data_IF_726141829460
#
_entry.id   IF_726141829460
#
_cell.length_a   1.000
_cell.length_b   1.000
_cell.length_c   1.000
_cell.angle_alpha   90.00
_cell.angle_beta   90.00
_cell.angle_gamma   90.00
#
_symmetry.space_group_name_H-M   'P 1'
#
loop_
_entity.id
_entity.type
_entity.pdbx_description
1 polymer ?
#
# COMPACT_ATOMS: atom_id res chain seq x y z
N UNK A 1 -13.62 -9.16 -12.90
CA UNK A 1 -12.81 -9.54 -13.27
C UNK A 1 -11.37 -9.31 -12.21
N UNK A 2 -10.53 -9.92 -11.47
CA UNK A 2 -9.49 -9.78 -10.81
C UNK A 2 -8.14 -9.61 -11.23
N UNK A 3 -7.52 -8.77 -11.09
CA UNK A 3 -6.02 -8.60 -11.17
C UNK A 3 -5.39 -9.33 -10.63
N UNK A 4 -4.54 -10.07 -11.11
CA UNK A 4 -3.88 -10.96 -9.79
C UNK A 4 -2.20 -10.28 -9.96
N UNK A 5 -1.45 -10.46 -9.01
CA UNK A 5 -0.07 -9.33 -8.99
C UNK A 5 0.66 -10.29 -7.92
N UNK A 6 1.57 -10.91 -8.62
CA UNK A 6 2.55 -11.39 -7.85
C UNK A 6 3.98 -10.86 -7.72
N UNK A 7 4.89 -11.09 -6.23
CA UNK A 7 5.82 -10.47 -6.39
C UNK A 7 6.73 -11.68 -6.76
N UNK A 8 7.92 -11.11 -7.27
CA UNK A 8 9.39 -12.00 -7.69
C UNK A 8 10.49 -11.23 -7.39
N UNK A 9 11.44 -12.07 -7.72
CA UNK A 9 13.07 -11.73 -6.95
C UNK A 9 13.30 -10.71 -7.76
N UNK A 10 12.61 -10.91 -9.23
CA UNK A 10 13.16 -9.53 -10.29
C UNK A 10 12.08 -7.99 -10.51
N UNK A 11 11.10 -8.67 -9.99
CA UNK A 11 10.06 -7.71 -10.06
C UNK A 11 8.43 -7.94 -9.74
N UNK A 12 7.31 -6.81 -10.43
CA UNK A 12 6.23 -7.73 -9.98
C UNK A 12 5.58 -8.00 -10.97
N UNK A 13 4.67 -8.83 -11.20
CA UNK A 13 4.22 -9.60 -12.25
C UNK A 13 2.63 -9.23 -11.93
N UNK A 14 1.52 -9.11 -13.26
CA UNK A 14 0.74 -8.41 -12.88
C UNK A 14 -0.26 -9.06 -14.40
N UNK A 15 -1.85 -9.70 -14.17
CA UNK A 15 -2.26 -10.67 -15.18
C UNK A 15 -3.67 -9.99 -14.77
N UNK A 16 -4.24 -10.02 -16.16
CA UNK A 16 -5.73 -10.02 -16.21
C UNK A 16 -6.17 -8.48 -15.93
N UNK A 17 -5.24 -7.23 -16.80
CA UNK A 17 -5.57 -6.15 -16.68
C UNK A 17 -6.98 -6.15 -17.28
N UNK A 18 -7.70 -4.55 -17.49
CA UNK A 18 -9.09 -4.36 -17.61
C UNK A 18 -8.50 -4.01 -19.29
N UNK A 19 -9.74 -5.12 -20.55
CA UNK A 19 -9.23 -4.97 -21.52
C UNK A 19 -7.92 -5.44 -22.07
N UNK A 20 -7.34 -6.40 -21.64
CA UNK A 20 -6.37 -7.08 -21.67
C UNK A 20 -6.35 -8.22 -20.87
N UNK A 21 -7.53 -9.27 -20.83
CA UNK A 21 -7.43 -10.75 -20.48
C UNK A 21 -6.09 -11.48 -20.77
N UNK A 22 -5.66 -12.49 -20.02
CA UNK A 22 -4.62 -13.28 -20.17
C UNK A 22 -3.43 -13.03 -21.01
N UNK A 23 -3.46 -11.21 -20.64
CA UNK A 23 -1.47 -10.99 -20.81
C UNK A 23 -1.28 -10.89 -19.21
N UNK A 24 0.34 -11.18 -19.77
CA UNK A 24 1.26 -11.01 -18.56
C UNK A 24 1.83 -9.80 -18.78
N UNK A 25 1.85 -8.75 -17.72
CA UNK A 25 2.67 -7.59 -17.35
C UNK A 25 4.08 -7.83 -16.32
N UNK A 26 4.93 -7.63 -16.80
CA UNK A 26 6.01 -7.88 -15.53
C UNK A 26 6.95 -6.19 -15.69
N UNK A 27 6.80 -5.88 -14.48
CA UNK A 27 7.72 -4.78 -14.09
C UNK A 27 8.93 -5.40 -13.23
N UNK A 28 10.33 -4.55 -13.70
CA UNK A 28 11.39 -4.41 -12.95
C UNK A 28 11.26 -3.93 -11.92
N UNK A 29 12.04 -4.57 -10.87
CA UNK A 29 11.92 -3.47 -9.51
C UNK A 29 13.30 -3.51 -9.00
N UNK A 30 13.28 -1.92 -8.81
CA UNK A 30 14.65 -1.55 -7.73
C UNK A 30 14.06 -2.12 -6.67
N UNK A 31 14.26 -2.72 -5.60
CA UNK A 31 13.82 -3.19 -4.14
C UNK A 31 14.66 -2.32 -3.52
N UNK A 32 15.86 -1.81 -3.84
CA UNK A 32 16.52 -1.14 -2.79
C UNK A 32 15.92 0.25 -2.91
N UNK A 33 15.52 0.66 -3.90
CA UNK A 33 14.84 2.11 -3.72
C UNK A 33 13.42 2.03 -3.86
N UNK A 34 12.50 1.06 -4.13
CA UNK A 34 10.86 0.77 -4.61
C UNK A 34 11.04 1.08 -5.25
N UNK A 35 11.34 1.10 -6.69
CA UNK A 35 11.26 2.12 -7.94
C UNK A 35 10.81 1.04 -8.99
N UNK A 36 9.75 1.77 -9.70
CA UNK A 36 9.20 1.11 -10.74
C UNK A 36 10.61 1.02 -12.21
N UNK A 37 11.11 0.27 -12.54
CA UNK A 37 12.26 -0.22 -13.89
C UNK A 37 10.79 -0.06 -15.18
N UNK A 38 11.55 -1.05 -16.36
CA UNK A 38 11.26 -0.97 -17.54
C UNK A 38 9.46 -2.36 -17.20
N UNK A 39 8.58 -1.68 -17.84
CA UNK A 39 7.43 -2.81 -18.26
C UNK A 39 7.55 -3.72 -19.22
N UNK A 40 7.34 -4.47 -19.22
CA UNK A 40 6.97 -5.48 -20.40
C UNK A 40 5.84 -6.24 -20.37
N UNK A 41 5.12 -6.69 -21.78
CA UNK A 41 3.82 -6.62 -21.81
C UNK A 41 3.91 -8.17 -22.85
N UNK A 42 3.94 -9.25 -22.13
CA UNK A 42 3.68 -10.76 -22.82
C UNK A 42 2.51 -11.34 -22.97
N UNK A 43 2.36 -11.50 -24.91
CA UNK A 43 1.00 -11.55 -25.03
C UNK A 43 0.38 -13.15 -24.86
N UNK A 44 -0.71 -13.42 -25.01
CA UNK A 44 -1.18 -14.65 -24.58
C UNK A 44 -0.73 -15.53 -26.03
N UNK A 45 -0.69 -16.94 -25.72
CA UNK A 45 -0.73 -17.50 -27.51
C UNK A 45 -1.71 -17.52 -28.02
N UNK A 46 -0.79 -17.69 -29.44
CA UNK A 46 -1.64 -16.74 -30.60
C UNK A 46 -1.92 -15.51 -31.79
N UNK A 47 -1.29 -14.40 -29.82
CA UNK A 47 -1.91 -12.93 -30.18
C UNK A 47 -1.06 -12.35 -31.91
N UNK A 48 -1.66 -11.64 -32.75
CA UNK A 48 -1.30 -11.70 -33.83
C UNK A 48 0.28 -10.72 -33.25
N UNK A 49 0.72 -10.35 -34.06
CA UNK A 49 1.93 -9.09 -34.15
C UNK A 49 1.98 -8.00 -33.79
N UNK A 50 0.64 -7.16 -34.40
CA UNK A 50 0.11 -6.04 -34.56
C UNK A 50 -1.06 -5.91 -33.50
N UNK A 51 -1.23 -6.38 -32.55
CA UNK A 51 -2.28 -6.70 -31.60
C UNK A 51 -2.08 -5.92 -30.33
N UNK A 52 -2.65 -4.54 -29.95
CA UNK A 52 -2.27 -3.59 -29.33
C UNK A 52 -1.96 -4.28 -27.92
N UNK A 53 -1.43 -3.68 -27.52
CA UNK A 53 -0.58 -4.04 -25.79
C UNK A 53 -1.09 -3.03 -24.95
N UNK A 54 -1.05 -3.84 -23.80
CA UNK A 54 -0.85 -3.01 -22.74
C UNK A 54 -0.03 -1.75 -22.39
N UNK A 55 1.27 -2.15 -23.03
CA UNK A 55 2.48 -1.24 -23.03
C UNK A 55 2.69 0.09 -23.36
N UNK A 56 1.48 -0.42 -24.66
CA UNK A 56 0.72 1.08 -25.90
C UNK A 56 -0.15 2.21 -25.20
N UNK A 57 -0.55 2.06 -24.00
CA UNK A 57 -1.21 2.79 -23.13
C UNK A 57 -0.27 3.57 -22.09
N UNK A 58 0.42 5.29 -22.39
CA UNK A 58 1.42 5.76 -21.36
C UNK A 58 0.31 5.54 -20.06
N UNK A 59 -1.06 5.91 -19.85
CA UNK A 59 -1.33 6.17 -18.72
C UNK A 59 -1.85 5.00 -18.04
N UNK A 60 -2.10 3.59 -18.90
CA UNK A 60 -1.81 2.31 -17.93
C UNK A 60 -0.29 1.88 -17.20
N UNK A 61 0.39 2.07 -18.56
CA UNK A 61 1.84 2.03 -17.38
C UNK A 61 1.96 2.41 -17.01
N UNK A 62 2.19 3.68 -16.66
CA UNK A 62 2.08 5.24 -15.27
C UNK A 62 1.04 4.16 -14.49
N UNK A 63 0.16 3.67 -14.35
CA UNK A 63 -0.84 3.28 -13.14
C UNK A 63 -0.21 1.41 -12.78
N UNK A 64 0.66 0.94 -13.69
CA UNK A 64 1.55 -0.24 -13.43
C UNK A 64 2.27 -0.19 -12.35
N UNK A 65 2.99 0.70 -12.77
CA UNK A 65 4.34 1.59 -12.37
C UNK A 65 3.90 1.73 -11.18
N UNK A 66 3.20 3.04 -10.59
CA UNK A 66 2.36 3.19 -9.24
C UNK A 66 1.97 2.16 -8.41
N UNK A 67 1.53 0.86 -8.91
CA UNK A 67 0.89 -0.32 -8.46
C UNK A 67 2.30 -1.21 -7.96
N UNK A 68 3.36 -1.51 -8.69
CA UNK A 68 4.40 -1.85 -8.40
C UNK A 68 5.19 -1.40 -7.34
N UNK A 69 5.21 0.13 -7.54
CA UNK A 69 6.12 1.00 -6.29
C UNK A 69 4.92 0.82 -5.33
N UNK A 70 3.66 0.69 -5.22
CA UNK A 70 2.97 1.17 -4.03
C UNK A 70 2.66 -0.36 -3.36
N UNK A 71 3.04 -1.56 -3.82
CA UNK A 71 2.67 -2.72 -3.15
C UNK A 71 3.39 -3.28 -1.33
N UNK A 72 4.39 -2.61 -1.77
CA UNK A 72 5.29 -2.22 -0.07
C UNK A 72 4.01 -1.88 0.96
N UNK A 73 3.02 -0.74 0.50
CA UNK A 73 2.24 -0.61 1.56
C UNK A 73 0.72 -1.49 1.57
N UNK A 74 0.43 -2.34 1.22
CA UNK A 74 -0.70 -3.33 1.50
C UNK A 74 -1.04 -3.33 2.66
N UNK A 75 -2.38 -3.15 3.21
CA UNK A 75 -3.92 -3.23 2.03
C UNK A 75 -4.22 -1.72 1.44
N UNK A 76 -3.10 -0.51 1.94
CA UNK A 76 -3.86 0.95 1.53
C UNK A 76 -3.63 1.37 0.38
N UNK A 77 -2.54 0.67 -0.36
CA UNK A 77 -2.07 0.52 -1.89
C UNK A 77 -2.83 -0.42 -2.77
N UNK A 78 -3.67 -0.95 -2.45
CA UNK A 78 -4.41 -2.11 -3.00
C UNK A 78 -5.87 -1.09 -4.23
N UNK A 79 -5.55 0.27 -3.59
CA UNK A 79 -6.49 1.15 -4.80
C UNK A 79 -5.90 1.66 -6.47
N UNK A 80 -4.66 1.21 -6.28
CA UNK A 80 -3.60 1.05 -7.32
C UNK A 80 -4.04 0.24 -8.25
N UNK A 81 -3.84 -1.23 -7.21
CA UNK A 81 -4.35 -2.64 -8.17
C UNK A 81 -5.79 -2.75 -8.35
N UNK A 82 -6.63 -1.61 -8.24
CA UNK A 82 -8.22 -1.82 -8.39
C UNK A 82 -8.33 -1.04 -9.49
N UNK A 83 -7.36 0.01 -9.98
CA UNK A 83 -7.21 0.88 -10.53
C UNK A 83 -7.11 0.34 -11.87
N UNK A 84 -6.17 -0.57 -11.98
CA UNK A 84 -5.82 -1.31 -12.84
C UNK A 84 -7.09 -2.53 -13.76
N UNK A 85 -8.18 -2.86 -13.06
CA UNK A 85 -9.03 -3.81 -13.65
C UNK A 85 -9.93 -2.93 -13.93
N UNK A 86 -10.07 -1.62 -13.80
CA UNK A 86 -11.00 -0.44 -14.81
C UNK A 86 -10.84 0.18 -15.64
N UNK A 87 -11.65 0.34 -17.07
CA UNK A 87 -11.22 1.27 -17.82
C UNK A 87 -10.81 2.52 -17.59
N UNK A 88 -9.72 3.19 -17.94
CA UNK A 88 -8.99 4.58 -17.96
C UNK A 88 -10.63 5.37 -18.12
N UNK A 89 -10.73 6.43 -17.41
CA UNK A 89 -12.12 7.03 -17.30
C UNK A 89 -12.12 8.84 -18.71
N UNK A 90 -11.61 7.97 -19.28
CA UNK A 90 -11.56 9.39 -20.61
C UNK A 90 -12.02 9.28 -21.43
N UNK A 91 -12.87 9.97 -22.73
CA UNK A 91 -14.48 10.15 -23.06
C UNK A 91 -14.43 10.33 -24.72
N UNK A 92 -13.93 8.81 -25.36
CA UNK A 92 -13.59 8.97 -26.52
C UNK A 92 -14.96 7.86 -27.26
N UNK A 93 -15.24 7.42 -26.37
CA UNK A 93 -16.18 5.81 -26.47
C UNK A 93 -17.40 5.89 -26.54
N UNK A 94 -18.53 5.29 -27.67
CA UNK A 94 -20.00 5.21 -27.75
C UNK A 94 -20.55 5.60 -25.75
N UNK A 95 -20.27 4.72 -25.31
CA UNK A 95 -20.55 4.37 -23.69
C UNK A 95 -19.74 5.30 -22.50
N UNK A 96 -19.07 6.30 -23.45
CA UNK A 96 -18.10 6.72 -22.08
C UNK A 96 -18.73 7.79 -20.99
N UNK A 97 -19.87 7.90 -20.95
CA UNK A 97 -20.23 8.92 -20.01
C UNK A 97 -20.19 7.81 -19.03
N UNK A 98 -21.27 6.74 -19.44
CA UNK A 98 -21.72 5.24 -18.40
C UNK A 98 -20.56 4.87 -17.62
N UNK A 99 -19.71 4.30 -18.58
CA UNK A 99 -18.61 3.44 -18.24
C UNK A 99 -17.60 4.59 -17.30
N UNK A 100 -17.91 5.82 -17.97
CA UNK A 100 -16.89 7.00 -16.37
C UNK A 100 -17.38 7.01 -15.21
N UNK A 101 -19.05 7.16 -15.19
CA UNK A 101 -19.64 7.16 -13.84
C UNK A 101 -19.49 5.71 -12.95
N UNK A 102 -19.66 4.85 -13.97
CA UNK A 102 -19.41 3.44 -12.83
C UNK A 102 -18.23 3.22 -12.67
N UNK A 103 -17.30 3.57 -13.02
CA UNK A 103 -15.21 3.54 -13.17
C UNK A 103 -15.07 4.44 -11.90
N UNK A 104 -16.04 5.51 -11.99
CA UNK A 104 -15.34 6.78 -10.51
C UNK A 104 -16.27 6.23 -9.57
N UNK A 105 -17.69 5.64 -9.68
CA UNK A 105 -18.40 5.03 -8.32
C UNK A 105 -17.32 3.80 -7.78
N UNK A 106 -16.83 2.98 -8.19
CA UNK A 106 -16.24 1.51 -7.73
C UNK A 106 -15.23 2.28 -6.98
N UNK A 107 -14.24 2.92 -7.49
CA UNK A 107 -12.96 3.64 -7.27
C UNK A 107 -13.33 4.66 -6.15
N UNK A 108 -14.15 5.50 -6.08
CA UNK A 108 -15.30 6.06 -5.23
C UNK A 108 -15.70 5.10 -3.73
N UNK A 109 -16.31 4.01 -3.58
CA UNK A 109 -16.93 3.16 -2.90
C UNK A 109 -15.69 2.11 -2.34
N UNK A 110 -14.75 1.77 -3.21
CA UNK A 110 -13.45 1.49 -3.21
C UNK A 110 -12.75 1.69 -2.02
N UNK A 111 -12.13 3.58 -2.27
CA UNK A 111 -11.67 4.60 -1.54
C UNK A 111 -12.27 4.31 0.10
N UNK A 112 -13.54 4.50 0.01
CA UNK A 112 -14.55 4.59 1.23
C UNK A 112 -13.90 3.07 1.95
N UNK A 113 -14.12 1.94 1.63
CA UNK A 113 -14.01 0.69 2.02
C UNK A 113 -12.88 0.13 2.76
N UNK A 114 -11.75 1.13 2.26
CA UNK A 114 -10.18 1.37 2.56
C UNK A 114 -9.90 2.70 3.77
N UNK A 115 -11.15 3.30 4.06
CA UNK A 115 -10.77 4.11 4.91
C UNK A 115 -10.19 5.27 4.47
N UNK A 116 -9.86 5.31 3.13
CA UNK A 116 -9.20 6.64 2.70
C UNK A 116 -9.81 7.78 2.18
N UNK A 117 -9.51 9.32 1.78
CA UNK A 117 -10.09 10.03 0.93
C UNK A 117 -10.44 9.81 -0.29
N UNK A 118 -12.02 9.89 -0.86
CA UNK A 118 -12.03 9.12 -2.38
C UNK A 118 -11.62 10.27 -3.39
N UNK A 119 -11.58 11.77 -2.82
CA UNK A 119 -11.00 12.83 -3.56
C UNK A 119 -9.43 12.62 -4.16
N UNK A 120 -8.79 12.48 -2.64
CA UNK A 120 -7.06 12.07 -2.92
C UNK A 120 -6.86 10.86 -3.30
N UNK A 121 -7.84 9.91 -3.44
CA UNK A 121 -7.46 8.46 -4.08
C UNK A 121 -7.60 8.93 -5.68
N UNK A 122 -8.83 9.28 -6.28
CA UNK A 122 -8.76 9.62 -7.59
C UNK A 122 -8.38 10.23 -8.13
N UNK A 123 -7.91 11.19 -7.21
CA UNK A 123 -6.42 12.52 -7.68
C UNK A 123 -5.48 11.68 -8.28
N UNK A 124 -4.87 10.93 -7.06
CA UNK A 124 -3.59 9.82 -7.22
C UNK A 124 -3.73 8.95 -8.01
N UNK A 125 -4.64 8.08 -8.44
CA UNK A 125 -4.41 6.88 -9.38
C UNK A 125 -4.98 7.61 -10.74
N UNK A 126 -5.63 9.09 -11.21
CA UNK A 126 -5.45 9.01 -12.11
C UNK A 126 -5.02 10.28 -12.48
N UNK A 127 -3.59 10.65 -11.87
CA UNK A 127 -3.00 11.76 -11.82
C UNK A 127 -3.32 13.66 -12.35
N UNK A 128 -4.47 13.23 -11.60
CA UNK A 128 -5.74 15.03 -11.40
C UNK A 128 -4.64 16.09 -10.51
N UNK A 129 -4.42 16.95 -10.79
CA UNK A 129 -4.13 18.06 -10.12
C UNK A 129 -4.79 18.47 -8.79
N UNK A 130 -4.49 18.10 -7.66
CA UNK A 130 -4.89 18.60 -6.10
C UNK A 130 -4.66 19.84 -6.19
N UNK A 131 -5.04 20.89 -6.48
CA UNK A 131 -4.88 22.62 -5.72
C UNK A 131 -4.41 22.32 -4.28
N UNK A 132 -3.43 22.06 -3.80
CA UNK A 132 -3.43 22.42 -2.25
C UNK A 132 -2.86 23.72 -1.96
N UNK A 133 -3.10 24.57 -1.69
CA UNK A 133 -2.57 25.77 -1.14
C UNK A 133 -2.07 25.74 0.26
N UNK A 134 -1.29 26.52 0.67
CA UNK A 134 -0.78 26.26 2.17
C UNK A 134 -2.24 26.82 2.90
N UNK A 135 -2.60 26.44 3.94
CA UNK A 135 -3.55 26.37 4.88
C UNK A 135 -4.76 26.30 4.35
N UNK A 136 -5.57 26.03 2.91
CA UNK A 136 -6.78 25.71 2.38
C UNK A 136 -6.74 24.24 2.05
N UNK A 137 -8.02 23.90 2.53
CA UNK A 137 -8.76 22.83 2.03
C UNK A 137 -8.60 22.34 0.73
N UNK A 138 -7.58 21.35 0.34
CA UNK A 138 -7.42 20.94 -1.17
C UNK A 138 -8.46 21.12 -1.84
N UNK A 139 -8.57 21.69 -3.16
CA UNK A 139 -9.95 21.99 -3.69
C UNK A 139 -10.27 20.86 -5.24
N UNK A 140 -10.87 20.49 -5.60
CA UNK A 140 -10.81 19.43 -6.35
C UNK A 140 -10.60 19.92 -7.83
N UNK A 141 -10.12 19.24 -8.58
CA UNK A 141 -10.00 19.61 -10.08
C UNK A 141 -10.99 19.85 -10.79
N UNK A 142 -11.36 20.77 -11.39
CA UNK A 142 -13.14 20.77 -12.23
C UNK A 142 -12.95 19.35 -12.88
N UNK A 143 -12.04 18.63 -13.44
CA UNK A 143 -12.55 16.99 -14.05
C UNK A 143 -13.09 16.60 -12.58
N UNK A 144 -12.25 16.72 -11.51
CA UNK A 144 -13.09 15.43 -10.72
C UNK A 144 -14.67 15.72 -10.36
N UNK A 145 -14.51 17.03 -10.33
CA UNK A 145 -16.29 17.84 -9.69
C UNK A 145 -17.08 17.03 -10.74
N UNK A 146 -16.65 16.83 -11.80
CA UNK A 146 -17.29 16.71 -12.92
C UNK A 146 -17.72 15.20 -13.15
N UNK A 147 -16.66 14.65 -13.16
CA UNK A 147 -16.99 12.81 -12.90
C UNK A 147 -17.87 12.23 -11.70
N UNK A 148 -17.68 13.23 -10.66
CA UNK A 148 -18.71 12.95 -9.65
C UNK A 148 -19.71 13.66 -10.02
N UNK A 149 -20.33 14.69 -10.10
CA UNK A 149 -21.71 15.44 -10.52
C UNK A 149 -21.57 13.95 -11.94
N UNK A 150 -21.09 13.77 -12.71
CA UNK A 150 -21.98 12.81 -13.74
C UNK A 150 -22.17 11.48 -13.28
N UNK A 151 -21.52 10.86 -12.46
CA UNK A 151 -21.57 9.58 -11.46
C UNK A 151 -22.77 9.80 -10.85
N UNK A 152 -23.34 10.85 -10.43
CA UNK A 152 -24.29 11.31 -9.58
C UNK A 152 -25.77 11.73 -10.55
N UNK A 153 -25.77 11.97 -12.05
CA UNK A 153 -26.83 11.91 -12.55
C UNK A 153 -26.96 10.77 -13.72
N UNK A 154 -26.04 10.03 -13.76
CA UNK A 154 -26.15 8.77 -14.36
C UNK A 154 -26.65 7.71 -13.90
N UNK A 155 -27.84 7.16 -13.81
CA UNK A 155 -29.04 6.05 -13.60
C UNK A 155 -27.91 4.50 -14.08
N UNK A 156 -27.76 3.97 -13.36
CA UNK A 156 -27.55 2.40 -13.44
C UNK A 156 -28.72 1.96 -13.88
N UNK A 157 -28.91 1.02 -14.88
CA UNK A 157 -29.75 0.75 -15.47
C UNK A 157 -30.05 -0.97 -14.60
N UNK A 158 -29.05 -1.32 -13.99
CA UNK A 158 -29.50 -2.85 -12.81
C UNK A 158 -30.32 -2.73 -11.73
N UNK A 159 -30.35 -1.14 -10.95
CA UNK A 159 -30.83 -0.41 -10.26
C UNK A 159 -31.55 0.28 -9.91
N UNK A 160 -31.80 0.55 -11.11
CA UNK A 160 -32.52 2.13 -10.83
C UNK A 160 -32.25 3.46 -10.40
N UNK A 161 -30.73 3.44 -9.64
CA UNK A 161 -30.29 3.92 -9.14
C UNK A 161 -29.42 4.84 -9.83
N UNK A 162 -28.67 6.20 -9.22
CA UNK A 162 -27.60 7.07 -9.29
C UNK A 162 -26.44 5.82 -9.45
N UNK A 163 -25.18 5.80 -10.03
CA UNK A 163 -24.05 5.03 -9.67
C UNK A 163 -23.53 5.68 -8.61
N UNK A 164 -23.43 7.13 -8.26
CA UNK A 164 -22.82 7.70 -6.91
C UNK A 164 -24.09 7.94 -6.00
N UNK A 165 -24.45 7.77 -4.77
CA UNK A 165 -25.54 8.48 -3.94
C UNK A 165 -24.72 9.48 -3.67
N UNK A 166 -25.57 10.85 -2.92
CA UNK A 166 -25.20 11.64 -2.09
C UNK A 166 -24.60 11.61 -1.43
N UNK A 167 -23.60 12.72 -0.82
CA UNK A 167 -22.72 12.87 -0.07
C UNK A 167 -23.27 12.65 1.14
N UNK A 168 -22.51 11.76 2.30
CA UNK A 168 -23.36 11.06 3.36
C UNK A 168 -21.90 11.54 4.11
N UNK A 169 -22.13 12.71 5.43
CA UNK A 169 -20.59 12.90 5.71
C UNK A 169 -20.07 12.02 6.94
N UNK A 170 -21.00 11.18 7.17
CA UNK A 170 -20.72 10.61 8.22
C UNK A 170 -20.19 8.91 7.60
N UNK A 171 -20.22 8.59 5.85
CA UNK A 171 -19.81 7.89 4.98
C UNK A 171 -18.59 8.58 4.75
N UNK A 172 -18.62 9.64 4.17
CA UNK A 172 -17.33 10.53 3.63
C UNK A 172 -16.77 11.19 4.17
N UNK A 173 -17.05 11.73 5.80
CA UNK A 173 -16.47 12.28 6.55
C UNK A 173 -14.44 12.57 6.34
N UNK A 174 -14.15 12.93 6.73
CA UNK A 174 -12.16 13.28 6.32
C UNK A 174 -11.73 12.09 6.84
N UNK A 175 -11.35 10.79 5.60
CA UNK A 175 -10.57 9.95 6.32
C UNK A 175 -9.14 10.18 5.81
N UNK A 176 -8.03 9.43 6.31
CA UNK A 176 -7.07 9.40 5.92
C UNK A 176 -6.50 9.29 4.52
N UNK A 177 -5.07 10.00 3.98
CA UNK A 177 -4.47 9.24 2.56
C UNK A 177 -3.70 8.01 3.44
N UNK A 178 -3.32 7.03 2.17
CA UNK A 178 -2.19 6.10 2.60
C UNK A 178 -0.89 7.20 3.01
N UNK A 179 -0.33 6.33 4.20
CA UNK A 179 0.43 7.37 4.44
C UNK A 179 1.77 6.98 3.65
N UNK A 180 1.83 8.06 2.61
CA UNK A 180 3.12 8.27 1.76
C UNK A 180 3.87 9.48 1.35
N UNK A 181 4.64 10.00 1.68
CA UNK A 181 5.34 11.19 1.25
C UNK A 181 5.27 11.40 -0.17
N UNK A 182 4.93 12.41 -1.13
CA UNK A 182 6.09 12.24 -2.18
C UNK A 182 7.22 12.92 -2.10
N UNK A 183 8.45 11.92 -2.39
CA UNK A 183 9.62 11.74 -2.09
C UNK A 183 10.56 13.33 -2.31
N UNK A 184 10.02 14.47 -2.66
CA UNK A 184 10.57 15.83 -2.63
C UNK A 184 10.06 16.79 -2.06
N UNK A 185 9.26 16.41 -1.12
CA UNK A 185 9.29 17.58 0.03
C UNK A 185 10.02 17.55 1.10
N UNK A 186 10.90 18.70 1.34
CA UNK A 186 11.64 18.69 2.22
C UNK A 186 10.79 18.79 3.64
N UNK A 187 11.76 17.71 4.59
CA UNK A 187 11.34 16.92 5.95
C UNK A 187 11.01 18.07 6.87
N UNK A 188 9.77 18.30 6.78
CA UNK A 188 9.14 18.90 8.69
C UNK A 188 9.48 18.01 9.33
N UNK A 189 10.04 18.68 10.22
CA UNK A 189 10.24 17.91 11.20
C UNK A 189 8.41 17.15 12.23
N UNK A 190 8.35 16.39 12.32
CA UNK A 190 7.22 16.20 13.08
C UNK A 190 7.20 17.33 14.30
N UNK A 191 5.80 17.68 14.35
CA UNK A 191 5.85 18.59 15.62
C UNK A 191 5.89 17.74 16.81
N UNK A 192 7.10 18.39 17.60
CA UNK A 192 7.56 17.67 19.24
C UNK A 192 5.65 17.34 20.04
N UNK A 193 5.77 16.58 20.18
CA UNK A 193 4.30 15.83 21.11
C UNK A 193 5.18 15.64 21.78
N UNK A 194 4.37 16.36 23.06
CA UNK A 194 4.88 16.35 24.42
C UNK A 194 5.16 14.51 24.53
N UNK A 195 6.59 14.56 24.79
CA UNK A 195 7.02 12.72 25.57
C UNK A 195 6.40 13.05 26.77
N UNK A 196 5.24 11.73 26.78
CA UNK A 196 4.66 11.70 28.24
C UNK A 196 5.45 11.67 29.24
N UNK A 197 5.40 12.08 30.25
CA UNK A 197 6.83 12.33 31.58
C UNK A 197 6.31 10.60 32.23
N UNK A 198 7.00 9.80 31.83
CA UNK A 198 7.39 8.77 32.33
C UNK A 198 8.00 8.06 33.94
N UNK A 199 7.16 8.12 34.57
CA UNK A 199 8.06 8.19 36.11
C UNK A 199 8.24 6.62 36.31
N UNK A 200 9.13 6.42 37.09
CA UNK A 200 9.97 5.02 37.48
C UNK A 200 11.34 4.78 37.52
N UNK A 201 12.20 3.92 37.98
CA UNK A 201 13.73 3.69 38.30
C UNK A 201 14.44 3.95 36.63
N UNK A 202 13.79 3.56 36.05
CA UNK A 202 14.64 3.50 33.91
C UNK A 202 13.93 5.24 33.84
N UNK A 203 13.39 5.74 34.08
CA UNK A 203 12.91 7.31 33.39
C UNK A 203 13.88 7.93 32.48
N UNK A 204 13.41 8.55 31.64
CA UNK A 204 14.30 9.18 30.49
C UNK A 204 15.71 8.55 30.28
N UNK A 205 15.31 7.12 30.17
CA UNK A 205 15.82 5.69 29.31
C UNK A 205 15.49 5.20 28.03
N UNK A 206 16.14 4.79 27.28
CA UNK A 206 15.75 4.41 26.08
C UNK A 206 16.43 2.66 25.59
N UNK A 207 15.45 1.35 25.70
CA UNK A 207 15.94 0.67 25.31
C UNK A 207 15.59 0.33 23.61
N UNK A 208 16.45 0.34 23.18
CA UNK A 208 16.33 0.28 21.54
C UNK A 208 16.35 -1.13 21.15
N UNK A 209 15.42 -1.43 20.49
CA UNK A 209 15.51 -3.42 19.95
C UNK A 209 15.44 -3.37 18.21
N UNK A 210 16.83 -4.05 17.88
CA UNK A 210 16.34 -4.12 16.45
C UNK A 210 16.08 -5.68 16.22
N UNK A 211 15.18 -5.41 15.63
CA UNK A 211 14.75 -6.59 14.79
C UNK A 211 14.94 -7.83 13.45
N UNK A 212 15.56 -8.20 13.35
CA UNK A 212 15.80 -8.35 11.88
C UNK A 212 15.81 -9.95 11.63
N UNK A 213 15.09 -9.59 10.32
CA UNK A 213 14.39 -10.90 9.60
C UNK A 213 15.79 -11.71 8.96
N UNK A 214 15.46 -13.19 9.41
CA UNK A 214 16.65 -13.80 8.97
C UNK A 214 15.83 -14.83 7.82
N UNK A 215 17.00 -15.17 6.88
CA UNK A 215 16.08 -16.46 5.75
C UNK A 215 15.43 -17.44 6.29
N UNK A 216 14.41 -18.27 5.84
CA UNK A 216 13.67 -19.04 6.99
C UNK A 216 14.87 -20.47 6.44
N UNK A 217 14.91 -21.74 7.72
CA UNK A 217 15.87 -22.86 7.57
C UNK A 217 15.69 -24.05 5.99
N UNK A 218 16.81 -23.76 5.47
CA UNK A 218 16.01 -25.30 4.27
C UNK A 218 15.24 -26.00 4.67
N UNK A 219 15.35 -26.84 5.89
CA UNK A 219 13.82 -27.61 5.79
C UNK A 219 12.95 -26.98 6.61
N UNK A 220 12.27 -26.16 6.40
CA UNK A 220 11.31 -25.06 6.72
C UNK A 220 10.86 -25.06 4.89
N UNK A 221 11.66 -24.11 4.46
CA UNK A 221 11.35 -23.96 2.69
C UNK A 221 11.01 -25.62 2.18
N UNK A 222 11.56 -26.39 2.75
CA UNK A 222 11.10 -27.83 2.10
C UNK A 222 9.75 -28.58 2.28
N UNK A 223 9.26 -28.29 3.79
CA UNK A 223 8.11 -28.48 4.47
C UNK A 223 6.68 -27.10 4.09
N UNK A 224 7.12 -26.19 3.39
CA UNK A 224 6.33 -25.06 2.78
C UNK A 224 6.12 -25.48 1.41
N UNK A 225 7.18 -25.97 0.79
CA UNK A 225 7.32 -26.56 -0.65
C UNK A 225 5.97 -28.04 -0.59
N UNK A 226 5.65 -28.54 0.20
CA UNK A 226 5.10 -29.86 0.30
C UNK A 226 3.80 -29.04 0.88
N UNK A 227 3.20 -27.73 1.05
CA UNK A 227 1.85 -27.36 1.18
C UNK A 227 1.06 -27.03 2.50
N UNK A 228 1.84 -27.61 3.24
CA UNK A 228 1.88 -27.80 5.15
C UNK A 228 1.55 -26.40 5.55
N UNK A 229 2.52 -25.49 5.06
CA UNK A 229 2.48 -24.47 5.95
C UNK A 229 2.81 -23.00 5.35
N UNK A 230 2.74 -21.91 5.44
CA UNK A 230 3.06 -20.37 5.51
C UNK A 230 4.32 -20.45 6.08
N UNK A 231 5.55 -20.28 5.78
CA UNK A 231 6.82 -20.00 7.35
C UNK A 231 7.12 -18.68 6.56
N UNK A 232 7.32 -17.70 7.49
CA UNK A 232 7.97 -16.73 7.74
C UNK A 232 9.44 -16.62 8.03
N UNK A 233 10.26 -15.56 8.24
CA UNK A 233 11.95 -15.16 8.20
C UNK A 233 11.84 -15.50 10.09
N UNK A 234 13.03 -16.02 10.71
CA UNK A 234 13.34 -16.13 12.30
C UNK A 234 13.90 -14.51 12.05
N UNK A 235 13.00 -14.41 13.20
CA UNK A 235 13.51 -12.92 14.17
C UNK A 235 14.74 -13.06 15.08
N UNK A 236 15.80 -12.23 14.74
CA UNK A 236 16.92 -11.90 15.19
C UNK A 236 16.27 -10.46 16.45
N UNK A 237 16.45 -10.44 17.65
CA UNK A 237 16.28 -9.29 18.21
C UNK A 237 17.53 -8.87 19.44
N UNK A 238 17.78 -8.04 18.78
CA UNK A 238 19.09 -7.24 19.59
C UNK A 238 18.89 -5.94 20.16
N UNK A 239 19.03 -6.39 21.53
CA UNK A 239 18.89 -4.78 22.19
C UNK A 239 19.82 -4.06 22.18
N UNK A 240 19.74 -3.04 23.08
CA UNK A 240 20.87 -1.56 23.01
C UNK A 240 20.25 -0.60 24.09
N UNK A 241 20.62 -0.38 25.51
CA UNK A 241 20.49 0.55 25.83
C UNK A 241 21.22 2.00 25.24
N UNK A 242 20.27 3.28 25.58
CA UNK A 242 21.11 4.79 25.02
C UNK A 242 21.54 5.30 25.84
N UNK A 243 21.00 4.81 27.38
CA UNK A 243 21.79 5.36 28.44
C UNK A 243 22.07 4.09 29.55
N UNK A 244 23.32 4.08 29.69
CA UNK A 244 23.39 3.21 30.91
C UNK A 244 24.81 2.15 30.63
N UNK A 245 24.98 1.39 31.47
CA UNK A 245 25.49 0.11 31.14
C UNK A 245 25.55 -1.70 31.55
N UNK A 246 24.00 -1.29 31.40
CA UNK A 246 23.12 -2.48 32.09
C UNK A 246 23.18 -3.37 31.04
N UNK A 247 22.91 -4.65 31.39
CA UNK A 247 23.07 -5.53 30.22
C UNK A 247 21.74 -5.96 29.54
N UNK A 248 21.75 -5.95 28.63
CA UNK A 248 20.79 -6.11 27.66
C UNK A 248 20.17 -7.68 28.21
N UNK A 249 18.59 -7.29 28.36
CA UNK A 249 18.31 -8.63 28.62
C UNK A 249 18.17 -9.57 27.62
N UNK A 250 18.43 -11.41 27.89
CA UNK A 250 18.44 -12.49 27.27
C UNK A 250 17.00 -12.30 26.23
N UNK A 251 17.22 -11.48 24.93
CA UNK A 251 15.97 -11.54 23.78
C UNK A 251 15.09 -13.17 23.24
N UNK A 252 14.12 -12.94 23.12
CA UNK A 252 13.39 -14.66 22.51
C UNK A 252 13.63 -14.34 20.89
N UNK A 253 14.88 -15.39 20.70
CA UNK A 253 14.19 -16.07 19.02
C UNK A 253 13.38 -16.07 18.76
N UNK A 254 12.62 -15.42 18.08
CA UNK A 254 11.10 -15.79 17.61
C UNK A 254 11.18 -16.88 16.34
N UNK A 255 10.93 -17.89 16.36
CA UNK A 255 11.04 -18.91 14.68
C UNK A 255 9.41 -18.62 13.94
N UNK A 256 10.05 -18.77 12.77
CA UNK A 256 9.05 -19.07 11.66
C UNK A 256 8.01 -18.41 11.55
N UNK A 257 7.61 -16.84 12.07
CA UNK A 257 6.50 -16.05 12.28
C UNK A 257 6.16 -15.32 10.32
N UNK A 258 4.82 -15.54 10.71
CA UNK A 258 4.34 -14.82 9.86
C UNK A 258 4.87 -12.83 9.51
N UNK A 259 4.72 -12.12 8.31
CA UNK A 259 4.55 -10.92 8.76
C UNK A 259 3.54 -10.13 9.68
N UNK A 260 2.20 -10.44 10.00
CA UNK A 260 1.24 -10.40 10.61
C UNK A 260 1.49 -10.77 12.04
N UNK A 261 2.44 -12.30 12.36
CA UNK A 261 2.36 -12.47 13.47
C UNK A 261 3.58 -11.40 14.29
N UNK A 262 4.69 -11.46 12.95
CA UNK A 262 5.64 -10.76 13.54
C UNK A 262 5.84 -9.39 14.36
N UNK A 263 4.37 -8.88 13.30
CA UNK A 263 3.77 -7.11 14.08
C UNK A 263 3.53 -7.45 15.57
N UNK A 264 2.11 -8.72 15.72
CA UNK A 264 1.70 -8.57 16.71
C UNK A 264 3.23 -9.47 17.78
N UNK A 265 3.55 -10.45 17.66
CA UNK A 265 4.94 -10.94 18.75
C UNK A 265 5.75 -9.77 19.22
N UNK A 266 6.35 -8.94 18.16
CA UNK A 266 7.49 -7.51 18.22
C UNK A 266 6.68 -6.92 19.62
N UNK A 267 5.02 -6.35 19.38
CA UNK A 267 4.12 -5.68 19.97
C UNK A 267 4.41 -6.00 21.62
N UNK A 268 4.23 -7.05 21.64
CA UNK A 268 4.00 -8.16 22.77
C UNK A 268 5.22 -8.28 23.40
N UNK A 269 6.51 -8.29 23.32
CA UNK A 269 7.73 -8.11 23.28
C UNK A 269 7.63 -6.69 23.88
N UNK A 270 7.82 -5.14 22.99
CA UNK A 270 7.89 -4.28 23.74
C UNK A 270 6.67 -4.30 25.05
N UNK A 271 5.72 -4.40 24.94
CA UNK A 271 4.86 -4.30 26.51
C UNK A 271 5.48 -5.30 27.66
N UNK A 272 6.13 -6.39 27.51
CA UNK A 272 6.41 -6.93 27.94
C UNK A 272 7.59 -6.57 28.65
N UNK A 273 8.67 -5.71 27.95
CA UNK A 273 9.75 -4.88 28.06
C UNK A 273 9.50 -3.68 29.31
N UNK A 274 8.85 -3.36 28.25
CA UNK A 274 8.00 -1.98 29.04
C UNK A 274 7.28 -2.14 30.88
N UNK A 275 6.67 -3.52 31.11
CA UNK A 275 6.58 -3.83 32.12
C UNK A 275 7.96 -4.31 32.65
N UNK A 276 8.77 -4.91 32.39
CA UNK A 276 9.72 -5.47 33.69
C UNK A 276 10.36 -4.21 33.57
N UNK A 277 10.52 -2.94 32.96
CA UNK A 277 11.55 -1.73 33.03
C UNK A 277 10.65 -0.95 33.12
N UNK A 278 10.09 -0.73 34.16
CA UNK A 278 9.10 0.77 34.17
C UNK A 278 9.36 2.06 34.56
N UNK A 279 8.84 2.86 33.68
CA UNK A 279 9.25 4.21 32.94
C UNK A 279 10.14 4.49 31.72
N UNK A 280 10.98 3.29 31.12
CA UNK A 280 11.87 3.11 30.56
C UNK A 280 11.04 3.24 28.99
N UNK A 281 11.53 3.52 27.91
CA UNK A 281 11.09 4.16 26.76
C UNK A 281 11.53 2.64 25.62
N UNK A 282 10.71 1.78 25.74
CA UNK A 282 11.33 0.28 24.60
C UNK A 282 10.53 1.05 23.47
N UNK A 283 12.12 0.99 22.57
CA UNK A 283 11.77 1.17 20.90
C UNK A 283 12.40 -0.02 19.88
N UNK A 284 11.23 -0.44 19.09
CA UNK A 284 11.45 -1.86 17.67
C UNK A 284 11.37 -0.89 16.65
N UNK A 285 12.49 -1.49 15.94
CA UNK A 285 12.74 -1.12 14.74
C UNK A 285 12.99 -2.72 14.31
N UNK A 286 12.28 -3.17 13.02
CA UNK A 286 12.22 -4.18 11.75
C UNK A 286 12.65 -3.65 11.18
N UNK A 287 14.32 -4.37 10.85
CA UNK A 287 14.99 -4.61 9.55
C UNK A 287 14.92 -5.65 8.43
N UNK A 288 15.52 -5.48 8.00
CA UNK A 288 15.63 -6.48 6.63
C UNK A 288 16.86 -6.87 6.85
N UNK A 289 17.57 -8.14 6.98
CA UNK A 289 18.94 -8.44 6.81
C UNK A 289 19.10 -8.65 5.11
N UNK A 290 19.40 -7.55 4.57
CA UNK A 290 20.41 -7.49 3.11
C UNK A 290 21.80 -8.28 3.28
N UNK A 291 21.06 -10.15 2.64
CA UNK A 291 22.42 -10.33 2.22
C UNK A 291 23.25 -9.97 1.20
#
# INVERSE_FOLDING_TARGET
MNVQMDLTETGVVLQNLYGWPDWTVEVDMDWRTWSAGDVRAIPPPGTRRNARRPTDDLELVRRIKMTAEASQEAPRSSIWLASLALPTPHGKKPDGVRLRAETFSIMYRYAVRLGLSPKRAIHAVYGLKLVEAPNERALPHRTYERWKAQARNTINPATGRPYLPEFDLERDGPRRWPIGRHPLEPRKAPPAVPKPVREGPYAGRTLRLTVTRTPPPACAVREAHEGRHIIGPDLVIEGRWTKGKEQVPELPLLQALSPIETVRRVQSLVKELEERYPGAEVTATVTNRTA
#
